data_IF_458670927081
#
_entry.id   IF_458670927081
#
_cell.length_a   1.000
_cell.length_b   1.000
_cell.length_c   1.000
_cell.angle_alpha   90.00
_cell.angle_beta   90.00
_cell.angle_gamma   90.00
#
_symmetry.space_group_name_H-M   'P 1'
#
loop_
_entity.id
_entity.type
_entity.pdbx_description
1 polymer ?
#
# COMPACT_ATOMS: atom_id res chain seq x y z
N UNK A 1 7.80 15.16 21.28
CA UNK A 1 9.25 15.08 20.80
C UNK A 1 9.54 13.53 19.58
N UNK A 2 8.99 13.81 18.96
CA UNK A 2 9.82 12.28 18.02
C UNK A 2 11.54 12.70 17.91
N UNK A 3 12.49 11.71 17.97
CA UNK A 3 13.49 12.17 17.53
C UNK A 3 14.09 11.82 16.46
N UNK A 4 15.30 12.75 15.72
CA UNK A 4 15.37 12.17 14.65
C UNK A 4 15.52 11.30 13.67
N UNK A 5 15.65 10.21 14.41
CA UNK A 5 16.48 8.89 14.07
C UNK A 5 15.03 8.46 13.93
N UNK A 6 13.71 8.31 14.52
CA UNK A 6 12.59 8.03 14.34
C UNK A 6 12.05 8.25 13.29
N UNK A 7 11.56 9.64 12.46
CA UNK A 7 11.59 10.53 11.64
C UNK A 7 12.32 10.03 10.33
N UNK A 8 13.56 9.39 10.48
CA UNK A 8 14.50 9.32 9.54
C UNK A 8 14.19 7.62 9.28
N UNK A 9 13.57 6.79 10.29
CA UNK A 9 13.16 5.39 9.90
C UNK A 9 11.75 5.43 8.97
N UNK A 10 11.18 6.19 9.42
CA UNK A 10 9.88 6.38 9.01
C UNK A 10 9.48 6.54 8.00
N UNK A 11 10.90 7.72 7.00
CA UNK A 11 10.80 7.85 5.64
C UNK A 11 11.40 6.81 5.02
N UNK A 12 12.21 6.09 5.61
CA UNK A 12 13.53 5.30 4.91
C UNK A 12 12.38 3.88 4.18
N UNK A 13 11.28 3.40 4.69
CA UNK A 13 10.13 2.52 4.44
C UNK A 13 9.54 3.04 2.96
N UNK A 14 8.96 3.99 2.46
CA UNK A 14 8.21 4.57 1.79
C UNK A 14 9.06 4.67 0.50
N UNK A 15 8.75 4.45 -0.78
CA UNK A 15 9.28 4.11 -1.92
C UNK A 15 8.29 5.72 -2.32
N UNK A 16 9.05 6.79 -2.90
CA UNK A 16 7.96 7.63 -3.41
C UNK A 16 7.83 7.20 -4.93
N UNK A 17 7.09 7.70 -5.53
CA UNK A 17 6.53 7.33 -6.64
C UNK A 17 7.99 8.14 -8.30
N UNK A 18 8.93 8.25 -7.25
CA UNK A 18 9.92 9.36 -8.36
C UNK A 18 10.54 8.59 -8.52
N UNK A 19 11.59 8.71 -9.99
CA UNK A 19 12.44 8.17 -10.47
C UNK A 19 13.76 8.11 -10.28
N UNK A 20 13.80 7.26 -8.81
CA UNK A 20 15.16 7.27 -7.98
C UNK A 20 15.98 5.94 -9.08
N UNK A 21 16.91 6.87 -9.74
CA UNK A 21 18.04 5.24 -10.18
C UNK A 21 17.65 5.37 -11.98
N UNK A 22 16.92 5.72 -12.77
CA UNK A 22 16.56 5.67 -14.20
C UNK A 22 17.28 5.93 -14.75
N UNK A 23 18.26 7.03 -14.68
CA UNK A 23 18.86 7.83 -15.54
C UNK A 23 18.44 9.09 -15.98
N UNK A 24 18.51 10.29 -16.74
CA UNK A 24 17.63 11.16 -17.36
C UNK A 24 16.65 10.85 -18.51
N UNK A 25 17.28 10.10 -19.37
CA UNK A 25 16.27 9.59 -20.47
C UNK A 25 14.88 8.87 -20.27
N UNK A 26 15.17 7.63 -19.18
CA UNK A 26 13.99 7.13 -18.96
C UNK A 26 13.11 8.40 -17.94
N UNK A 27 13.80 8.79 -17.25
CA UNK A 27 13.19 9.83 -16.32
C UNK A 27 12.10 10.74 -17.74
N UNK A 28 12.29 11.21 -18.43
CA UNK A 28 12.30 11.91 -19.08
C UNK A 28 10.77 11.11 -20.12
N UNK A 29 11.16 9.66 -20.36
CA UNK A 29 10.34 8.93 -21.11
C UNK A 29 9.16 8.29 -19.96
N UNK A 30 8.97 8.42 -18.81
CA UNK A 30 8.17 7.90 -18.12
C UNK A 30 7.49 9.08 -17.80
N UNK A 31 8.11 10.49 -17.81
CA UNK A 31 7.34 11.65 -17.46
C UNK A 31 6.61 11.69 -18.26
N UNK A 32 6.81 11.82 -20.04
CA UNK A 32 5.98 11.54 -21.36
C UNK A 32 4.86 10.53 -21.02
N UNK A 33 4.86 9.24 -20.41
CA UNK A 33 4.18 8.28 -20.22
C UNK A 33 3.15 9.01 -19.87
N UNK A 34 3.00 9.30 -18.62
CA UNK A 34 2.65 9.61 -17.46
C UNK A 34 1.52 10.98 -18.06
N UNK A 35 2.53 12.31 -18.54
CA UNK A 35 1.33 13.30 -18.67
C UNK A 35 -0.09 12.86 -20.05
N UNK A 36 0.27 11.65 -20.33
CA UNK A 36 -1.18 10.80 -21.49
C UNK A 36 -2.01 10.62 -20.39
N UNK A 37 -2.58 10.89 -19.27
CA UNK A 37 -3.11 10.33 -18.52
C UNK A 37 -3.93 11.63 -18.42
N UNK A 38 -3.30 12.69 -18.37
CA UNK A 38 -4.47 13.98 -18.00
C UNK A 38 -3.88 15.03 -19.00
N UNK A 39 -4.45 15.71 -19.17
CA UNK A 39 -4.32 17.63 -20.01
C UNK A 39 -4.66 18.55 -19.35
N UNK A 40 -3.54 19.41 -18.87
CA UNK A 40 -3.46 20.16 -17.30
C UNK A 40 -3.22 21.78 -18.20
N UNK A 41 -4.18 22.79 -17.89
CA UNK A 41 -4.31 23.89 -18.28
C UNK A 41 -2.93 24.55 -17.88
N UNK A 42 -2.56 25.86 -18.22
CA UNK A 42 -1.66 26.65 -17.25
C UNK A 42 -2.77 27.25 -16.11
N UNK A 43 -1.98 26.84 -14.22
CA UNK A 43 -1.93 27.12 -13.43
C UNK A 43 -2.40 28.50 -13.16
N UNK A 44 -3.57 29.13 -12.83
CA UNK A 44 -4.00 30.31 -12.67
C UNK A 44 -4.20 30.65 -11.42
N UNK A 45 -3.23 31.61 -10.94
CA UNK A 45 -2.91 32.58 -9.61
C UNK A 45 -4.33 33.62 -9.53
N UNK A 46 -4.30 33.88 -8.37
CA UNK A 46 -5.60 34.43 -7.61
C UNK A 46 -4.79 34.97 -6.61
N UNK A 47 -5.44 35.96 -6.28
CA UNK A 47 -5.39 36.77 -5.11
C UNK A 47 -4.77 36.20 -3.65
N UNK A 48 -4.35 36.18 -2.51
CA UNK A 48 -4.15 35.85 -1.06
C UNK A 48 -3.30 34.32 -1.75
N UNK A 49 -2.43 33.85 -2.76
CA UNK A 49 -2.00 32.89 -2.76
C UNK A 49 -2.89 31.61 -3.50
N UNK A 50 -3.99 31.80 -3.73
CA UNK A 50 -4.86 30.85 -4.32
C UNK A 50 -4.62 30.58 -5.86
N UNK A 51 -4.54 28.99 -5.95
CA UNK A 51 -4.25 28.87 -7.30
C UNK A 51 -5.67 27.88 -7.75
N UNK A 52 -6.24 28.34 -8.96
CA UNK A 52 -6.87 26.81 -9.67
C UNK A 52 -6.35 26.53 -11.28
N UNK A 53 -6.26 25.56 -11.01
CA UNK A 53 -5.85 24.84 -12.66
C UNK A 53 -7.24 23.76 -13.33
N UNK A 54 -7.26 23.99 -14.27
CA UNK A 54 -8.43 22.76 -15.27
C UNK A 54 -7.94 21.73 -15.46
N UNK A 55 -8.17 20.50 -15.44
CA UNK A 55 -7.51 19.49 -16.31
C UNK A 55 -8.82 18.54 -16.83
N UNK A 56 -8.47 17.84 -17.95
CA UNK A 56 -9.06 17.41 -18.91
C UNK A 56 -8.53 15.75 -19.42
N UNK A 57 -9.76 14.68 -18.99
CA UNK A 57 -9.17 13.84 -19.01
C UNK A 57 -9.45 13.11 -20.34
N UNK A 58 -7.78 12.26 -21.41
CA UNK A 58 -8.76 12.28 -22.80
C UNK A 58 -9.58 10.77 -23.05
N UNK A 59 -10.31 10.74 -24.03
CA UNK A 59 -11.75 9.64 -24.16
C UNK A 59 -10.84 8.67 -24.15
N UNK A 60 -9.84 7.44 -23.52
CA UNK A 60 -8.59 6.59 -23.60
C UNK A 60 -9.80 5.28 -23.18
N UNK A 61 -11.08 5.14 -24.17
CA UNK A 61 -12.21 3.24 -24.32
C UNK A 61 -12.62 4.25 -23.46
N UNK A 62 -13.26 5.12 -23.16
CA UNK A 62 -14.64 5.58 -21.77
C UNK A 62 -13.55 5.63 -20.34
N UNK A 63 -12.32 5.29 -20.07
CA UNK A 63 -11.56 5.78 -18.92
C UNK A 63 -11.50 6.98 -18.41
N UNK A 64 -12.06 8.08 -19.51
CA UNK A 64 -11.73 9.61 -19.12
C UNK A 64 -12.79 10.00 -17.51
N UNK A 65 -13.50 9.42 -17.50
CA UNK A 65 -14.99 9.86 -16.06
C UNK A 65 -14.10 9.13 -15.01
N UNK A 66 -13.72 7.78 -15.04
CA UNK A 66 -12.87 6.97 -14.19
C UNK A 66 -11.63 7.97 -13.53
N UNK A 67 -10.76 8.43 -14.86
CA UNK A 67 -9.49 8.98 -14.11
C UNK A 67 -10.21 10.22 -13.51
N UNK A 68 -11.17 11.29 -14.28
CA UNK A 68 -11.88 12.09 -13.09
C UNK A 68 -12.43 12.12 -11.65
N UNK A 69 -12.89 10.85 -11.47
CA UNK A 69 -13.14 10.13 -10.32
C UNK A 69 -12.08 10.14 -9.23
N UNK A 70 -11.07 9.71 -9.95
CA UNK A 70 -9.93 9.26 -9.15
C UNK A 70 -8.86 10.91 -8.80
N UNK A 71 -8.82 11.51 -9.90
CA UNK A 71 -8.19 12.79 -9.78
C UNK A 71 -8.60 13.35 -8.69
N UNK A 72 -10.15 13.38 -8.26
CA UNK A 72 -10.52 14.40 -7.36
C UNK A 72 -10.42 13.81 -5.70
N UNK A 73 -10.78 11.89 -5.64
CA UNK A 73 -9.94 11.32 -4.60
C UNK A 73 -8.93 11.78 -4.21
N UNK A 74 -7.46 11.60 -5.09
CA UNK A 74 -6.45 12.39 -5.20
C UNK A 74 -6.30 13.56 -4.57
N UNK A 75 -7.28 14.66 -5.01
CA UNK A 75 -7.09 16.05 -4.55
C UNK A 75 -7.50 16.16 -3.18
N UNK A 76 -8.01 15.34 -2.17
CA UNK A 76 -8.39 15.31 -0.88
C UNK A 76 -6.99 15.23 -0.17
N UNK A 77 -6.16 14.69 -0.37
CA UNK A 77 -4.97 13.94 0.29
C UNK A 77 -3.97 15.26 0.31
N UNK A 78 -4.04 16.17 -0.72
CA UNK A 78 -3.36 17.74 -0.78
C UNK A 78 -4.39 18.73 -0.59
N UNK A 79 -5.43 18.81 0.34
CA UNK A 79 -5.54 19.50 0.61
C UNK A 79 -6.62 20.60 -0.09
N UNK A 80 -6.38 20.25 -1.31
CA UNK A 80 -7.25 21.04 -2.16
C UNK A 80 -8.66 20.17 -2.97
N UNK A 81 -9.44 21.40 -3.58
CA UNK A 81 -11.25 21.10 -3.70
C UNK A 81 -11.18 20.62 -4.91
N UNK A 82 -11.77 19.53 -6.00
CA UNK A 82 -12.04 19.10 -6.99
C UNK A 82 -13.38 19.74 -7.60
N UNK A 83 -13.67 19.94 -8.46
CA UNK A 83 -15.07 20.46 -8.90
C UNK A 83 -15.05 19.93 -10.47
N UNK A 84 -16.20 18.67 -10.86
CA UNK A 84 -16.89 18.31 -11.85
C UNK A 84 -16.99 19.69 -12.99
N UNK A 85 -16.93 20.03 -14.29
CA UNK A 85 -16.67 20.88 -15.37
C UNK A 85 -17.44 20.91 -16.10
N UNK A 86 -18.30 19.64 -16.58
CA UNK A 86 -18.69 19.11 -17.76
C UNK A 86 -19.53 18.23 -17.21
N UNK A 87 -21.13 17.87 -18.20
CA UNK A 87 -21.44 16.63 -18.08
C UNK A 87 -21.18 15.41 -18.78
N UNK A 88 -19.87 15.15 -19.26
CA UNK A 88 -19.48 14.32 -19.90
C UNK A 88 -18.79 13.71 -18.73
N UNK A 89 -18.09 14.51 -17.44
CA UNK A 89 -17.50 14.03 -16.03
C UNK A 89 -15.87 13.61 -16.56
N UNK A 90 -15.68 14.48 -17.69
CA UNK A 90 -13.79 14.15 -18.00
C UNK A 90 -13.29 15.69 -17.64
N UNK A 91 -13.73 16.80 -17.78
CA UNK A 91 -13.20 17.97 -17.32
C UNK A 91 -13.46 18.06 -15.56
N UNK A 92 -12.23 18.73 -14.81
CA UNK A 92 -12.41 19.15 -13.41
C UNK A 92 -11.60 20.51 -13.24
N UNK A 93 -11.90 21.28 -12.70
CA UNK A 93 -11.20 22.64 -12.62
C UNK A 93 -10.93 21.96 -10.39
N UNK A 94 -9.39 22.20 -9.93
CA UNK A 94 -9.27 22.12 -8.98
C UNK A 94 -8.58 23.13 -8.19
N UNK A 95 -8.74 23.51 -7.14
CA UNK A 95 -8.59 24.76 -6.34
C UNK A 95 -8.02 25.04 -5.40
N UNK A 96 -7.03 25.54 -4.48
CA UNK A 96 -6.40 25.10 -3.23
C UNK A 96 -5.38 26.18 -3.30
N UNK A 97 -4.63 26.50 -1.59
CA UNK A 97 -3.47 27.00 -1.52
C UNK A 97 -2.75 26.67 -3.04
N UNK A 98 -1.84 27.75 -3.63
CA UNK A 98 -1.05 27.60 -4.93
C UNK A 98 -0.34 26.39 -4.50
N UNK A 99 0.37 26.08 -3.72
CA UNK A 99 1.44 25.10 -3.40
C UNK A 99 1.03 23.91 -3.31
N UNK A 100 -0.13 23.73 -3.09
CA UNK A 100 -0.76 22.28 -2.97
C UNK A 100 -1.39 21.74 -4.17
N UNK A 101 -2.29 22.70 -4.85
CA UNK A 101 -2.35 23.30 -6.62
C UNK A 101 -1.38 22.26 -7.24
N UNK A 102 -0.05 22.73 -7.65
CA UNK A 102 0.98 22.81 -8.25
C UNK A 102 1.57 21.81 -7.55
N UNK A 103 1.75 21.39 -6.63
CA UNK A 103 1.68 19.83 -5.61
C UNK A 103 0.92 18.44 -6.56
N UNK A 104 -0.16 18.91 -6.51
CA UNK A 104 -1.32 18.03 -6.91
C UNK A 104 -1.29 17.84 -7.88
N UNK A 105 -1.24 19.20 -8.86
CA UNK A 105 -1.40 18.78 -10.47
C UNK A 105 0.14 18.13 -11.04
N UNK A 106 1.37 18.20 -10.24
CA UNK A 106 2.72 17.68 -10.38
C UNK A 106 2.64 15.98 -10.19
N UNK A 107 2.44 15.47 -9.12
CA UNK A 107 1.62 14.02 -8.99
C UNK A 107 0.87 13.59 -9.44
N UNK A 108 -0.74 14.32 -10.07
CA UNK A 108 -1.49 13.88 -10.17
C UNK A 108 -1.45 12.69 -11.70
N UNK A 109 -0.64 12.92 -12.76
CA UNK A 109 -0.01 12.23 -13.81
C UNK A 109 0.68 11.01 -13.32
N UNK A 110 1.38 10.69 -12.60
CA UNK A 110 2.26 9.22 -11.87
C UNK A 110 1.05 8.74 -11.15
N UNK A 111 0.63 8.94 -10.55
CA UNK A 111 -0.51 8.59 -9.58
C UNK A 111 -1.53 7.85 -10.48
N UNK A 112 -2.36 8.51 -11.52
CA UNK A 112 -2.81 8.03 -12.51
C UNK A 112 -2.29 6.54 -13.07
N UNK A 113 -0.81 6.89 -13.42
CA UNK A 113 0.26 6.16 -14.73
C UNK A 113 -0.19 4.30 -13.56
N UNK A 114 -0.03 4.83 -11.81
CA UNK A 114 0.89 3.95 -11.34
C UNK A 114 -0.83 3.12 -10.97
N UNK A 115 -1.86 3.75 -10.82
CA UNK A 115 -2.85 3.08 -10.51
C UNK A 115 -3.78 2.20 -11.79
N UNK A 116 -3.13 2.64 -13.35
CA UNK A 116 -3.74 1.75 -14.68
C UNK A 116 -2.49 0.61 -14.78
N UNK A 117 -1.50 0.94 -14.21
CA UNK A 117 -0.49 -0.36 -14.04
C UNK A 117 -1.44 -1.56 -13.13
N UNK A 118 -1.49 -1.11 -12.10
CA UNK A 118 -2.27 -1.90 -11.05
C UNK A 118 -3.38 -2.32 -11.98
N UNK A 119 -3.84 -1.58 -12.58
CA UNK A 119 -5.57 -2.06 -13.02
C UNK A 119 -5.39 -3.12 -14.20
N UNK A 120 -4.03 -2.83 -14.68
CA UNK A 120 -3.48 -4.37 -15.62
C UNK A 120 -3.65 -5.24 -14.90
N UNK A 121 -2.76 -5.47 -14.26
CA UNK A 121 -2.53 -7.06 -13.02
C UNK A 121 -4.20 -7.22 -12.77
N UNK A 122 -5.18 -6.31 -11.85
CA UNK A 122 -6.62 -7.10 -12.45
C UNK A 122 -6.67 -7.09 -13.58
N UNK A 123 -6.94 -7.08 -14.45
CA UNK A 123 -7.61 -7.14 -15.48
C UNK A 123 -6.63 -8.28 -15.84
N UNK A 124 -5.70 -8.77 -15.40
CA UNK A 124 -4.61 -10.48 -15.89
C UNK A 124 -5.00 -11.56 -15.33
N UNK A 125 -5.51 -10.91 -14.13
CA UNK A 125 -5.85 -11.84 -12.94
C UNK A 125 -7.73 -12.46 -13.50
N UNK A 126 -8.22 -11.54 -14.18
CA UNK A 126 -9.77 -11.44 -14.35
C UNK A 126 -9.69 -12.50 -15.43
N UNK A 127 -8.25 -12.25 -16.78
CA UNK A 127 -8.24 -13.18 -18.02
C UNK A 127 -7.47 -14.50 -17.27
N UNK A 128 -7.09 -14.53 -16.51
CA UNK A 128 -6.51 -16.05 -15.75
C UNK A 128 -7.58 -16.72 -15.26
N UNK A 129 -8.64 -16.17 -14.34
CA UNK A 129 -9.88 -16.77 -14.14
C UNK A 129 -10.63 -17.20 -15.47
N UNK A 130 -10.99 -16.06 -16.29
CA UNK A 130 -11.70 -16.58 -17.77
C UNK A 130 -11.15 -18.25 -18.81
N UNK A 131 -9.29 -18.69 -18.25
CA UNK A 131 -9.00 -19.17 -19.29
C UNK A 131 -9.33 -21.19 -17.65
N UNK A 132 -9.04 -20.57 -16.58
CA UNK A 132 -9.29 -22.07 -15.68
C UNK A 132 -11.03 -22.52 -16.45
N UNK A 133 -10.76 -24.13 -16.55
CA UNK A 133 -11.77 -25.26 -16.66
C UNK A 133 -13.28 -25.06 -15.85
N UNK A 134 -12.72 -25.31 -14.86
CA UNK A 134 -13.26 -24.93 -13.46
C UNK A 134 -14.62 -23.42 -13.48
N UNK A 135 -14.31 -22.66 -14.59
CA UNK A 135 -14.73 -21.10 -14.61
C UNK A 135 -15.99 -21.51 -16.03
N UNK A 136 -15.59 -21.98 -16.63
CA UNK A 136 -15.68 -22.51 -18.39
C UNK A 136 -17.31 -22.02 -18.86
N UNK A 137 -18.36 -22.57 -17.73
CA UNK A 137 -19.80 -22.80 -17.88
C UNK A 137 -20.03 -20.99 -17.83
N UNK A 138 -19.30 -20.25 -16.81
CA UNK A 138 -19.44 -18.73 -16.76
C UNK A 138 -19.49 -18.31 -17.77
N UNK A 139 -17.99 -18.13 -18.20
CA UNK A 139 -17.80 -17.71 -18.93
C UNK A 139 -18.07 -17.90 -20.72
N UNK A 140 -18.40 -19.52 -20.63
CA UNK A 140 -19.51 -20.04 -21.88
C UNK A 140 -20.77 -19.18 -22.25
N UNK A 141 -21.45 -18.71 -21.31
CA UNK A 141 -22.59 -17.60 -21.40
C UNK A 141 -22.68 -16.91 -22.03
N UNK A 142 -21.04 -15.76 -21.56
CA UNK A 142 -21.33 -14.44 -22.08
C UNK A 142 -20.52 -14.49 -23.42
N UNK A 143 -21.45 -13.70 -24.61
CA UNK A 143 -20.91 -13.59 -25.77
C UNK A 143 -19.78 -12.57 -25.92
N UNK A 144 -18.58 -12.80 -26.79
CA UNK A 144 -17.66 -11.92 -26.89
C UNK A 144 -17.46 -10.48 -26.47
N UNK A 145 -18.70 -9.48 -26.76
CA UNK A 145 -19.02 -8.29 -26.43
C UNK A 145 -19.52 -8.54 -24.86
N UNK A 146 -20.04 -9.05 -24.66
CA UNK A 146 -20.53 -9.56 -22.93
C UNK A 146 -19.00 -9.90 -21.88
N UNK A 147 -18.53 -10.42 -22.34
CA UNK A 147 -17.26 -10.91 -21.91
C UNK A 147 -16.05 -9.65 -22.00
N UNK A 148 -16.02 -8.82 -22.92
CA UNK A 148 -15.16 -7.26 -22.84
C UNK A 148 -16.16 -6.40 -22.01
N UNK A 149 -17.09 -6.34 -22.17
CA UNK A 149 -18.46 -6.01 -20.66
C UNK A 149 -17.50 -5.83 -19.31
N UNK A 150 -17.62 -7.17 -19.13
CA UNK A 150 -17.48 -7.33 -17.87
C UNK A 150 -16.30 -7.49 -17.64
N UNK A 151 -14.98 -7.68 -18.08
CA UNK A 151 -14.03 -7.25 -18.51
C UNK A 151 -13.23 -5.75 -17.75
N UNK A 152 -13.93 -5.02 -18.18
CA UNK A 152 -14.21 -3.50 -18.37
C UNK A 152 -14.52 -3.40 -16.84
N UNK A 153 -15.89 -3.92 -16.67
CA UNK A 153 -16.69 -3.70 -15.46
C UNK A 153 -16.02 -3.96 -14.13
N UNK A 154 -15.06 -4.91 -14.14
CA UNK A 154 -14.48 -5.71 -12.99
C UNK A 154 -12.89 -4.79 -13.11
N UNK A 155 -12.23 -4.35 -14.05
CA UNK A 155 -11.09 -3.25 -13.95
C UNK A 155 -11.65 -2.13 -13.02
N UNK A 156 -12.83 -1.29 -14.06
CA UNK A 156 -13.08 0.13 -13.35
C UNK A 156 -13.09 -0.38 -11.92
N UNK A 157 -14.24 -1.27 -11.43
CA UNK A 157 -14.45 -1.80 -9.98
C UNK A 157 -13.31 -1.48 -9.34
N UNK A 158 -12.34 -2.40 -10.03
CA UNK A 158 -10.57 -2.59 -9.07
C UNK A 158 -10.02 -1.46 -9.13
N UNK A 159 -10.28 -0.60 -10.01
CA UNK A 159 -9.05 0.83 -10.12
C UNK A 159 -10.09 1.90 -9.46
N UNK A 160 -10.91 2.19 -9.10
CA UNK A 160 -11.71 3.10 -8.01
C UNK A 160 -11.16 2.00 -6.48
N UNK A 161 -11.26 0.90 -6.15
CA UNK A 161 -10.88 0.67 -5.07
C UNK A 161 -9.26 0.52 -4.78
N UNK A 162 -8.59 0.67 -5.50
CA UNK A 162 -7.22 0.83 -5.79
C UNK A 162 -6.93 2.53 -5.53
N UNK A 163 -7.74 3.15 -6.15
CA UNK A 163 -7.36 5.05 -5.64
C UNK A 163 -8.02 4.74 -4.28
N UNK A 164 -9.36 4.39 -3.87
CA UNK A 164 -9.43 4.42 -2.44
C UNK A 164 -8.48 4.21 -1.45
N UNK A 165 -7.94 3.11 -1.52
CA UNK A 165 -6.37 2.47 -0.80
C UNK A 165 -5.55 2.99 -0.75
N UNK A 166 -5.10 3.81 -2.31
CA UNK A 166 -4.08 4.80 -2.60
C UNK A 166 -3.98 5.68 -1.86
N UNK A 167 -5.51 6.42 -1.50
CA UNK A 167 -5.86 7.65 -1.63
C UNK A 167 -5.86 7.89 -0.13
N UNK A 168 -6.69 6.88 0.80
CA UNK A 168 -7.45 6.37 1.39
C UNK A 168 -6.71 6.81 3.07
N UNK A 169 -6.83 6.81 4.12
CA UNK A 169 -6.35 6.62 5.59
C UNK A 169 -5.68 5.12 5.49
N UNK A 170 -3.86 5.03 6.18
CA UNK A 170 -3.60 3.99 5.95
C UNK A 170 -3.82 2.75 6.77
N UNK A 171 -5.18 2.50 7.96
CA UNK A 171 -5.95 1.85 8.24
C UNK A 171 -7.62 1.22 7.44
N UNK A 172 -7.57 1.85 6.31
CA UNK A 172 -8.67 1.09 5.41
C UNK A 172 -8.10 -0.26 5.01
N UNK A 173 -9.30 -0.95 6.10
CA UNK A 173 -9.40 -2.53 6.24
C UNK A 173 -9.47 -3.07 5.09
N UNK A 174 -8.96 -3.58 4.28
CA UNK A 174 -8.63 -4.55 2.77
C UNK A 174 -9.31 -5.81 3.08
N UNK A 175 -10.48 -6.31 2.79
CA UNK A 175 -11.04 -7.85 3.16
C UNK A 175 -9.87 -8.54 2.26
N UNK A 176 -9.48 -10.02 2.68
CA UNK A 176 -9.23 -10.98 2.47
C UNK A 176 -10.03 -11.50 1.33
N UNK A 177 -9.65 -12.01 0.19
CA UNK A 177 -10.50 -12.64 -0.43
C UNK A 177 -10.75 -13.86 -0.54
N UNK A 178 -12.41 -14.25 -0.62
CA UNK A 178 -12.73 -15.03 -0.25
C UNK A 178 -12.89 -16.44 -0.91
N UNK A 179 -12.22 -17.52 -0.69
CA UNK A 179 -12.27 -18.80 -1.54
C UNK A 179 -13.04 -18.88 -2.10
N UNK A 180 -14.25 -19.13 -0.85
CA UNK A 180 -16.13 -19.53 -2.05
C UNK A 180 -16.51 -18.84 -2.68
N UNK A 181 -15.95 -17.44 -2.71
CA UNK A 181 -16.45 -16.55 -4.02
C UNK A 181 -15.86 -16.77 -5.19
N UNK A 182 -16.51 -16.01 -6.98
CA UNK A 182 -16.01 -16.29 -7.65
C UNK A 182 -14.45 -15.03 -7.72
N UNK A 183 -13.71 -15.12 -8.61
CA UNK A 183 -13.03 -14.02 -8.29
C UNK A 183 -13.29 -12.87 -8.88
N UNK A 184 -14.12 -12.87 -10.38
CA UNK A 184 -14.77 -12.05 -10.86
C UNK A 184 -15.88 -11.42 -10.37
N UNK A 185 -16.18 -11.60 -9.24
CA UNK A 185 -17.21 -11.27 -8.36
C UNK A 185 -16.76 -10.18 -7.42
N UNK A 186 -15.69 -10.35 -7.01
CA UNK A 186 -14.66 -10.02 -6.18
C UNK A 186 -13.91 -8.96 -6.43
N UNK A 187 -14.16 -8.07 -7.65
CA UNK A 187 -13.64 -6.55 -8.35
C UNK A 187 -12.86 -5.65 -7.04
N UNK A 188 -13.47 -5.78 -6.07
CA UNK A 188 -13.38 -4.39 -4.91
C UNK A 188 -12.04 -4.95 -4.07
N UNK A 189 -12.24 -6.07 -3.70
CA UNK A 189 -11.25 -6.72 -2.73
C UNK A 189 -10.02 -6.91 -3.47
N UNK A 190 -10.07 -7.35 -4.83
CA UNK A 190 -8.61 -7.60 -5.60
C UNK A 190 -7.90 -6.44 -6.13
N UNK A 191 -8.45 -5.25 -6.02
CA UNK A 191 -8.13 -3.57 -6.56
C UNK A 191 -8.12 -3.16 -5.01
N UNK A 192 -8.61 -3.88 -3.71
CA UNK A 192 -8.17 -3.19 -2.62
C UNK A 192 -6.83 -4.25 -2.28
N UNK A 193 -6.91 -5.20 -2.55
CA UNK A 193 -5.07 -6.03 -2.85
C UNK A 193 -4.22 -5.13 -3.28
N UNK A 194 -4.73 -5.21 -4.64
CA UNK A 194 -3.32 -4.69 -5.39
C UNK A 194 -3.43 -3.14 -5.10
N UNK A 195 -4.28 -2.46 -4.45
CA UNK A 195 -3.63 -1.23 -4.08
C UNK A 195 -2.72 -0.86 -2.83
N UNK A 196 -3.19 -1.89 -1.98
CA UNK A 196 -1.87 -2.30 -0.83
C UNK A 196 -1.05 -2.71 -1.01
N UNK A 197 -0.74 -3.56 -1.97
CA UNK A 197 0.33 -4.03 -2.36
C UNK A 197 1.45 -3.10 -3.51
N UNK A 198 0.53 -1.71 -3.72
CA UNK A 198 0.95 -0.82 -5.06
C UNK A 198 1.06 0.00 -3.89
N UNK A 199 0.98 0.03 -2.43
CA UNK A 199 0.70 1.25 -1.38
C UNK A 199 1.92 2.35 -1.97
N UNK A 200 1.96 3.25 -1.70
CA UNK A 200 2.71 4.59 -1.75
C UNK A 200 2.16 5.98 -1.13
N UNK A 201 3.30 6.90 -0.53
CA UNK A 201 2.52 8.01 0.10
C UNK A 201 2.51 8.86 -1.15
N UNK A 202 1.32 9.21 -1.05
CA UNK A 202 0.32 9.76 -2.42
C UNK A 202 0.81 11.19 -2.53
N UNK A 203 1.20 11.85 -1.39
CA UNK A 203 1.66 13.52 -1.01
C UNK A 203 2.87 13.54 -1.61
N UNK A 204 4.00 12.49 -1.52
CA UNK A 204 5.38 13.00 -1.77
C UNK A 204 5.75 12.35 -3.02
N UNK A 205 4.48 11.90 -4.06
CA UNK A 205 4.15 11.15 -5.75
C UNK A 205 4.29 12.07 -6.45
N UNK A 206 5.16 13.14 -6.00
CA UNK A 206 5.20 14.66 -7.25
C UNK A 206 6.99 14.82 -7.03
N UNK A 207 7.49 15.55 -8.38
CA UNK A 207 8.45 16.04 -8.16
C UNK A 207 8.57 17.43 -7.83
N UNK A 208 9.58 17.98 -6.82
CA UNK A 208 9.46 19.14 -6.55
C UNK A 208 10.01 20.29 -7.53
N UNK A 209 10.68 19.78 -8.72
CA UNK A 209 10.85 20.49 -9.81
C UNK A 209 9.98 21.34 -10.87
N UNK A 210 8.98 19.56 -10.86
CA UNK A 210 7.69 20.00 -11.53
C UNK A 210 6.82 20.91 -10.88
N UNK A 211 7.01 20.96 -9.64
CA UNK A 211 5.84 21.75 -8.65
C UNK A 211 6.15 23.26 -8.86
N UNK A 212 7.53 23.40 -8.44
CA UNK A 212 8.10 25.08 -8.70
C UNK A 212 8.09 25.77 -10.10
N UNK A 213 8.39 24.67 -11.47
CA UNK A 213 7.94 25.10 -12.26
C UNK A 213 6.85 25.39 -12.86
N UNK A 214 5.64 24.85 -12.63
CA UNK A 214 4.74 25.15 -12.31
C UNK A 214 3.80 26.56 -12.12
N UNK A 215 4.38 27.12 -10.56
CA UNK A 215 3.86 28.09 -10.11
C UNK A 215 4.99 29.15 -10.71
N UNK A 216 6.18 29.01 -11.41
CA UNK A 216 6.24 30.04 -12.17
C UNK A 216 5.83 30.04 -13.31
N UNK A 217 5.85 29.73 -14.09
CA UNK A 217 4.89 29.82 -15.28
C UNK A 217 3.96 29.96 -15.28
N UNK A 218 3.03 30.06 -13.97
CA UNK A 218 1.54 30.12 -13.91
C UNK A 218 1.32 31.85 -13.95
N UNK A 219 0.03 31.69 -14.46
CA UNK A 219 -0.49 32.52 -15.36
C UNK A 219 -1.16 33.57 -14.08
N UNK A 220 -0.70 34.75 -13.49
CA UNK A 220 -1.62 36.02 -12.81
C UNK A 220 -2.64 36.35 -13.17
N UNK A 221 -4.02 35.72 -12.50
CA UNK A 221 -5.47 36.16 -13.22
C UNK A 221 -5.33 37.78 -12.63
N UNK A 222 -5.28 38.93 -13.19
CA UNK A 222 -5.66 40.49 -12.40
C UNK A 222 -6.69 39.77 -11.99
N UNK A 223 -7.37 40.46 -10.61
CA UNK A 223 -8.94 40.19 -10.26
C UNK A 223 -9.74 41.62 -11.35
N UNK A 224 -10.91 41.32 -11.71
CA UNK A 224 -11.45 42.12 -13.07
C UNK A 224 -11.04 43.47 -11.77
N UNK A 225 -10.72 44.42 -12.86
CA UNK A 225 -10.63 45.52 -12.31
C UNK A 225 -11.76 46.24 -13.02
N UNK A 226 -13.20 45.75 -12.29
CA UNK A 226 -14.25 46.39 -12.68
C UNK A 226 -14.99 45.86 -11.83
N UNK A 227 -15.04 46.88 -10.84
CA UNK A 227 -16.60 47.06 -10.09
C UNK A 227 -17.48 47.56 -10.98
N UNK A 228 -17.91 47.27 -11.76
CA UNK A 228 -19.08 47.75 -12.49
C UNK A 228 -20.47 48.40 -11.05
N UNK A 229 -20.36 49.87 -11.85
CA UNK A 229 -21.50 50.50 -10.74
C UNK A 229 -22.73 49.71 -11.08
N UNK A 230 -23.09 48.90 -10.36
CA UNK A 230 -24.52 48.94 -10.16
C UNK A 230 -25.40 49.65 -10.07
N UNK A 231 -26.17 50.31 -11.01
CA UNK A 231 -26.95 51.52 -10.37
C UNK A 231 -27.79 51.05 -9.75
N UNK A 232 -28.37 51.42 -8.72
CA UNK A 232 -29.61 51.65 -7.88
C UNK A 232 -30.51 51.70 -8.55
N UNK A 233 -31.38 50.62 -9.17
CA UNK A 233 -32.53 50.84 -9.44
C UNK A 233 -33.55 49.67 -9.26
N UNK A 234 -34.45 50.12 -8.50
CA UNK A 234 -35.16 49.08 -8.16
C UNK A 234 -34.68 48.14 -6.63
N UNK A 235 -35.47 48.75 -5.87
CA UNK A 235 -36.66 49.36 -5.03
C UNK A 235 -37.71 47.70 -4.67
N UNK A 236 -37.37 47.46 -3.55
CA UNK A 236 -38.89 47.05 -2.85
C UNK A 236 -39.31 45.71 -3.54
N UNK A 237 -38.89 44.78 -2.96
CA UNK A 237 -39.97 43.70 -2.11
C UNK A 237 -39.43 42.70 -0.66
N UNK A 238 -39.44 42.42 0.31
CA UNK A 238 -39.36 41.61 1.11
C UNK A 238 -39.08 41.95 2.20
N UNK A 239 -40.20 42.88 3.05
CA UNK A 239 -40.27 42.69 4.57
C UNK A 239 -41.95 41.93 4.67
N UNK A 240 -41.57 40.19 4.75
CA UNK A 240 -42.36 39.64 5.63
C UNK A 240 -41.25 38.78 6.38
N UNK A 241 -41.95 38.17 7.61
CA UNK A 241 -41.11 37.41 8.71
C UNK A 241 -39.68 37.92 9.23
N UNK A 242 -40.62 38.78 10.45
CA UNK A 242 -40.34 39.02 11.35
C UNK A 242 -41.76 39.34 12.55
N UNK A 243 -41.53 37.44 13.05
CA UNK A 243 -42.29 38.07 14.33
C UNK A 243 -42.11 36.71 15.32
N UNK A 244 -41.61 36.90 16.81
CA UNK A 244 -42.34 35.72 17.34
C UNK A 244 -42.36 34.22 17.79
N UNK A 245 -41.48 33.68 18.42
CA UNK A 245 -41.59 33.46 19.76
C UNK A 245 -40.98 32.57 20.83
N UNK A 246 -40.49 33.24 22.29
CA UNK A 246 -39.63 32.93 22.84
C UNK A 246 -40.35 32.18 23.95
N UNK A 247 -39.81 31.34 24.82
CA UNK A 247 -40.01 30.77 26.01
C UNK A 247 -39.98 29.14 26.69
N UNK A 248 -38.90 28.53 27.03
CA UNK A 248 -38.40 28.71 28.32
C UNK A 248 -39.49 27.24 29.33
N UNK A 249 -38.31 26.52 29.57
CA UNK A 249 -38.45 25.29 30.47
C UNK A 249 -37.40 24.71 30.97
N UNK A 250 -37.34 25.56 32.06
CA UNK A 250 -36.43 24.63 33.26
C UNK A 250 -36.78 23.58 33.75
N UNK A 251 -36.48 22.19 33.85
CA UNK A 251 -36.43 21.68 35.00
C UNK A 251 -35.32 20.72 35.46
N UNK A 252 -35.17 20.22 36.63
CA UNK A 252 -33.83 19.75 37.23
C UNK A 252 -34.78 18.72 38.29
N UNK A 253 -33.83 17.54 38.14
CA UNK A 253 -34.69 16.40 39.17
C UNK A 253 -33.68 14.99 39.62
N UNK A 254 -32.66 15.25 40.68
CA UNK A 254 -32.10 14.31 41.09
C UNK A 254 -31.40 13.17 40.88
N UNK A 255 -30.10 13.04 41.60
CA UNK A 255 -29.47 11.78 41.73
C UNK A 255 -30.18 10.63 42.66
N UNK A 256 -29.89 9.75 42.07
CA UNK A 256 -29.42 7.92 43.17
C UNK A 256 -28.85 6.82 42.44
N UNK A 257 -28.19 6.73 42.55
CA UNK A 257 -27.28 5.71 43.53
C UNK A 257 -27.60 4.35 42.75
N UNK A 258 -26.58 3.50 42.29
CA UNK A 258 -26.12 2.33 42.73
C UNK A 258 -25.02 1.32 42.56
N UNK A 259 -24.53 0.75 43.94
CA UNK A 259 -23.15 0.34 43.74
C UNK A 259 -23.21 -1.36 43.36
N UNK A 260 -22.57 -1.98 42.51
CA UNK A 260 -22.38 -2.77 41.64
C UNK A 260 -21.04 -3.81 41.91
N UNK A 261 -20.54 -4.31 43.00
CA UNK A 261 -19.41 -4.97 43.08
C UNK A 261 -19.80 -6.58 42.31
N UNK A 262 -19.02 -7.04 41.59
CA UNK A 262 -18.74 -8.16 40.75
C UNK A 262 -17.51 -8.94 41.53
N UNK A 263 -17.77 -9.91 42.49
CA UNK A 263 -17.67 -10.91 43.49
C UNK A 263 -16.73 -11.70 42.83
N UNK A 264 -15.22 -11.85 43.01
CA UNK A 264 -14.67 -13.00 43.19
C UNK A 264 -14.60 -13.73 44.04
N UNK A 265 -15.04 -15.61 43.17
CA UNK A 265 -15.33 -16.49 43.62
C UNK A 265 -13.75 -17.36 43.19
N UNK A 266 -13.46 -18.03 44.14
CA UNK A 266 -12.33 -19.03 44.45
C UNK A 266 -12.81 -20.59 44.61
N UNK A 267 -13.44 -21.36 43.77
CA UNK A 267 -12.92 -22.50 43.65
C UNK A 267 -13.69 -23.36 42.93
N UNK A 268 -12.80 -24.03 41.42
CA UNK A 268 -13.11 -25.04 41.29
C UNK A 268 -11.86 -25.87 40.94
N UNK A 269 -11.28 -27.22 40.49
CA UNK A 269 -10.07 -27.72 40.69
C UNK A 269 -10.09 -28.25 39.48
N UNK A 270 -9.05 -27.91 39.14
CA UNK A 270 -8.45 -29.50 38.16
C UNK A 270 -8.84 -29.49 36.52
N UNK A 271 -8.18 -29.08 35.55
CA UNK A 271 -8.16 -29.54 34.07
C UNK A 271 -7.29 -29.46 33.72
N UNK A 272 -6.00 -29.97 33.53
CA UNK A 272 -4.79 -30.48 32.69
C UNK A 272 -4.13 -29.14 31.67
N UNK A 273 -3.35 -28.99 31.46
CA UNK A 273 -1.92 -27.90 31.12
C UNK A 273 -1.84 -28.40 29.77
N UNK A 274 -2.29 -28.00 28.86
CA UNK A 274 -1.31 -28.11 27.45
C UNK A 274 -0.02 -27.34 27.62
N UNK A 275 0.79 -27.99 26.83
CA UNK A 275 2.36 -27.79 27.00
C UNK A 275 2.53 -26.56 27.17
N UNK A 276 3.24 -26.25 27.78
CA UNK A 276 4.30 -24.64 28.34
C UNK A 276 5.39 -24.89 26.89
N UNK A 277 5.71 -24.11 26.42
CA UNK A 277 6.65 -24.25 25.68
C UNK A 277 8.35 -23.82 26.45
N UNK A 278 9.02 -24.26 26.08
CA UNK A 278 10.18 -24.08 26.80
C UNK A 278 10.68 -22.34 26.82
N UNK A 279 11.59 -22.02 27.96
CA UNK A 279 11.91 -20.93 28.03
C UNK A 279 13.53 -20.62 27.82
N UNK A 280 13.00 -19.54 26.35
CA UNK A 280 13.74 -18.43 25.87
C UNK A 280 15.38 -18.95 25.85
N UNK A 281 15.18 -19.77 24.54
CA UNK A 281 16.77 -19.39 23.52
C UNK A 281 15.76 -18.29 22.60
N UNK A 282 16.73 -17.46 21.80
CA UNK A 282 16.72 -16.48 21.06
C UNK A 282 16.13 -16.82 19.96
N UNK A 283 15.00 -16.49 18.74
CA UNK A 283 14.84 -17.11 17.78
C UNK A 283 15.55 -16.82 16.64
N UNK A 284 15.53 -17.71 15.65
CA UNK A 284 16.48 -17.51 14.76
C UNK A 284 15.29 -17.24 13.69
N UNK A 285 15.49 -15.99 12.76
CA UNK A 285 14.51 -15.60 12.27
C UNK A 285 14.86 -15.50 10.41
N UNK A 286 14.23 -16.32 9.62
CA UNK A 286 15.44 -16.78 8.15
C UNK A 286 14.57 -16.21 7.62
N UNK A 287 15.52 -15.24 6.47
CA UNK A 287 14.63 -14.39 5.42
C UNK A 287 15.43 -14.73 4.06
N UNK A 288 14.43 -14.50 3.09
CA UNK A 288 15.22 -14.76 1.60
C UNK A 288 15.97 -13.69 1.38
N UNK A 289 16.99 -13.92 0.33
CA UNK A 289 17.53 -13.11 -0.57
C UNK A 289 16.36 -12.32 -1.23
N UNK A 290 17.11 -11.14 -2.04
CA UNK A 290 16.36 -10.37 -3.05
C UNK A 290 17.05 -10.54 -4.68
N UNK A 291 16.54 -10.67 -5.57
CA UNK A 291 16.74 -10.56 -6.69
C UNK A 291 17.20 -9.06 -6.98
N UNK A 292 16.29 -8.26 -6.34
CA UNK A 292 17.13 -6.48 -6.98
C UNK A 292 18.21 -6.49 -5.90
N UNK A 293 19.15 -5.84 -6.65
CA UNK A 293 20.48 -5.75 -5.76
C UNK A 293 21.16 -4.47 -6.10
N UNK A 294 21.96 -3.82 -4.86
CA UNK A 294 22.23 -2.90 -5.32
C UNK A 294 23.76 -3.26 -6.28
N UNK A 295 23.93 -2.36 -7.81
CA UNK A 295 24.89 -2.35 -8.34
C UNK A 295 26.37 -1.87 -7.92
N UNK A 296 27.19 -2.95 -8.23
CA UNK A 296 28.74 -2.29 -7.36
C UNK A 296 29.76 -2.66 -8.34
N UNK A 297 30.75 -2.27 -7.95
CA UNK A 297 31.99 -1.82 -9.21
C UNK A 297 32.61 -3.32 -9.05
N UNK A 298 33.25 -3.90 -9.87
CA UNK A 298 34.11 -5.00 -9.53
C UNK A 298 35.32 -5.54 -8.67
N UNK A 299 35.40 -5.86 -7.77
CA UNK A 299 36.12 -6.44 -5.97
C UNK A 299 35.53 -5.63 -5.10
N UNK A 300 34.01 -4.99 -5.45
CA UNK A 300 33.57 -4.25 -4.15
C UNK A 300 32.39 -5.03 -3.79
N UNK A 301 32.53 -5.08 -2.07
CA UNK A 301 31.74 -6.19 -1.15
C UNK A 301 30.96 -4.80 -0.56
N UNK A 302 29.28 -5.32 -0.25
CA UNK A 302 28.68 -4.74 0.72
C UNK A 302 28.14 -5.22 1.93
N UNK A 303 27.61 -4.99 3.15
CA UNK A 303 27.07 -5.90 3.69
C UNK A 303 25.56 -6.51 2.88
N UNK A 304 25.43 -7.76 3.61
CA UNK A 304 23.79 -8.38 2.66
C UNK A 304 22.88 -7.30 2.94
N UNK A 305 22.67 -6.78 3.81
CA UNK A 305 21.21 -6.01 4.33
C UNK A 305 21.15 -4.97 3.32
N UNK A 306 22.45 -4.27 2.74
CA UNK A 306 22.37 -2.76 2.39
C UNK A 306 22.69 -3.38 0.70
N UNK A 307 22.90 -4.54 0.08
CA UNK A 307 23.49 -5.29 -1.59
C UNK A 307 21.88 -5.59 -1.32
N UNK A 308 20.92 -5.97 -0.66
CA UNK A 308 19.86 -6.59 -0.96
C UNK A 308 18.30 -5.27 -1.12
N UNK A 309 17.72 -4.68 -2.20
CA UNK A 309 16.75 -3.78 -2.31
C UNK A 309 15.27 -3.93 -2.50
N UNK A 310 15.07 -5.24 -2.78
CA UNK A 310 14.05 -5.58 -3.42
C UNK A 310 13.19 -5.10 -2.06
N UNK A 311 11.68 -4.91 -2.43
CA UNK A 311 10.70 -4.97 -1.30
C UNK A 311 10.47 -5.76 -0.62
N UNK A 312 10.26 -7.24 -1.18
CA UNK A 312 10.05 -8.37 -0.41
C UNK A 312 11.13 -8.58 0.44
N UNK A 313 11.79 -8.47 0.41
CA UNK A 313 13.67 -8.21 1.39
C UNK A 313 13.09 -7.27 2.10
N UNK A 314 13.12 -6.32 1.98
CA UNK A 314 13.08 -4.79 3.15
C UNK A 314 11.64 -5.28 4.06
N UNK A 315 10.77 -5.74 3.54
CA UNK A 315 9.94 -6.10 4.60
C UNK A 315 9.91 -7.88 5.40
N UNK A 316 10.96 -8.32 5.31
CA UNK A 316 10.78 -9.41 6.11
C UNK A 316 12.32 -9.02 6.82
N UNK A 317 13.43 -8.27 6.37
CA UNK A 317 14.35 -7.77 7.28
C UNK A 317 13.53 -6.88 8.16
N UNK A 318 12.56 -5.95 7.61
CA UNK A 318 12.04 -4.75 8.75
C UNK A 318 11.18 -5.49 9.77
N UNK A 319 10.16 -6.41 9.68
CA UNK A 319 9.75 -7.73 9.95
C UNK A 319 10.58 -8.34 11.26
N UNK A 320 11.34 -9.34 10.48
CA UNK A 320 12.67 -10.03 11.13
C UNK A 320 13.13 -8.89 12.59
N UNK A 321 13.67 -7.72 12.15
CA UNK A 321 14.37 -7.11 13.18
C UNK A 321 13.61 -6.19 14.23
N UNK A 322 12.27 -6.43 13.79
CA UNK A 322 10.81 -6.35 14.98
C UNK A 322 10.86 -7.23 15.73
N UNK A 323 11.13 -8.45 15.55
CA UNK A 323 11.22 -9.69 16.57
C UNK A 323 12.14 -9.42 17.72
N UNK A 324 11.36 -9.65 19.30
CA UNK A 324 12.40 -9.15 20.17
C UNK A 324 13.54 -9.90 20.64
N UNK A 325 14.78 -9.94 20.60
CA UNK A 325 16.27 -11.20 20.51
C UNK A 325 16.19 -11.85 19.58
N UNK A 326 15.21 -11.60 18.48
CA UNK A 326 15.49 -12.50 16.96
C UNK A 326 17.14 -12.29 16.45
N UNK A 327 17.68 -13.42 16.29
CA UNK A 327 18.86 -13.37 15.20
C UNK A 327 18.62 -13.42 13.92
N UNK A 328 18.59 -12.86 13.42
CA UNK A 328 17.84 -13.10 11.75
C UNK A 328 19.23 -13.53 11.02
N UNK A 329 18.88 -14.60 10.19
CA UNK A 329 19.04 -15.14 9.36
C UNK A 329 18.71 -15.07 7.37
N UNK A 330 20.00 -14.46 6.29
CA UNK A 330 19.48 -14.62 5.43
C UNK A 330 19.76 -16.10 4.19
N UNK A 331 19.38 -16.50 3.81
CA UNK A 331 19.22 -17.89 2.83
C UNK A 331 19.32 -16.83 1.54
N UNK A 332 20.44 -17.11 1.26
CA UNK A 332 21.39 -16.76 -0.11
C UNK A 332 21.49 -18.08 -1.12
N UNK A 333 20.83 -17.82 -2.27
CA UNK A 333 20.85 -18.74 -3.58
C UNK A 333 22.52 -19.59 -3.92
N UNK A 334 23.61 -18.31 -3.79
CA UNK A 334 24.69 -18.09 -3.88
C UNK A 334 25.41 -18.93 -2.78
N UNK A 335 25.17 -18.05 -1.50
CA UNK A 335 26.12 -17.81 -0.03
C UNK A 335 25.67 -18.66 0.75
N UNK A 336 24.34 -19.40 0.82
CA UNK A 336 23.72 -20.55 1.70
C UNK A 336 23.17 -19.39 2.42
N UNK A 337 23.59 -19.96 3.93
CA UNK A 337 23.01 -19.12 5.06
C UNK A 337 24.39 -17.97 5.42
N UNK A 338 23.76 -16.97 5.81
CA UNK A 338 24.72 -16.12 6.09
C UNK A 338 23.68 -14.97 6.60
N UNK A 339 24.78 -14.50 7.59
CA UNK A 339 24.48 -13.13 8.42
C UNK A 339 24.64 -11.76 7.97
N UNK A 340 23.15 -10.78 8.09
CA UNK A 340 22.93 -9.39 6.87
C UNK A 340 24.36 -8.75 7.35
N UNK A 341 25.02 -8.83 8.18
CA UNK A 341 26.33 -7.87 7.98
C UNK A 341 27.50 -8.82 7.35
N UNK A 342 27.28 -9.66 6.76
CA UNK A 342 28.27 -10.32 5.57
C UNK A 342 28.51 -9.32 4.77
N UNK A 343 29.45 -9.38 4.30
CA UNK A 343 29.76 -8.28 3.19
C UNK A 343 30.35 -9.28 1.62
N UNK A 344 29.19 -9.07 1.09
CA UNK A 344 29.16 -9.86 -0.12
C UNK A 344 29.16 -8.91 -1.72
N UNK A 345 29.62 -9.46 -2.93
CA UNK A 345 29.65 -8.73 -4.13
C UNK A 345 27.92 -8.98 -4.58
N UNK A 346 27.99 -7.89 -5.52
CA UNK A 346 26.74 -8.09 -6.62
C UNK A 346 27.04 -9.36 -7.48
N UNK A 347 25.83 -10.07 -7.45
CA UNK A 347 25.76 -11.52 -8.28
C UNK A 347 24.04 -11.64 -8.74
N UNK A 348 24.23 -12.71 -9.80
CA UNK A 348 22.94 -12.97 -10.52
C UNK A 348 22.64 -14.68 -10.01
N UNK A 349 21.83 -14.42 -9.03
CA UNK A 349 21.82 -15.97 -8.80
C UNK A 349 20.96 -16.13 -8.44
N UNK A 350 19.55 -16.84 -8.60
CA UNK A 350 18.46 -17.14 -7.67
C UNK A 350 18.57 -18.61 -7.19
N UNK A 351 17.95 -18.79 -5.97
CA UNK A 351 17.83 -20.14 -5.51
C UNK A 351 17.07 -20.84 -6.18
N UNK A 352 17.40 -21.88 -6.45
CA UNK A 352 17.03 -23.12 -7.39
C UNK A 352 16.44 -24.12 -6.31
N UNK A 353 15.60 -24.14 -6.04
CA UNK A 353 14.39 -25.48 -5.44
C UNK A 353 15.08 -26.86 -5.63
N UNK A 354 15.27 -27.30 -7.04
CA UNK A 354 15.39 -28.49 -7.47
C UNK A 354 17.14 -28.89 -6.92
N UNK A 355 17.99 -27.90 -6.61
CA UNK A 355 19.47 -27.98 -6.69
C UNK A 355 19.58 -27.28 -5.05
N UNK A 356 19.21 -27.55 -3.94
CA UNK A 356 19.55 -27.06 -2.50
C UNK A 356 20.05 -27.96 -2.13
N UNK A 357 21.41 -27.23 -1.79
CA UNK A 357 22.74 -27.84 -1.17
C UNK A 357 22.86 -28.04 0.37
N UNK A 358 21.76 -28.85 1.11
CA UNK A 358 21.06 -29.07 2.24
C UNK A 358 22.48 -29.09 3.12
N UNK A 359 23.64 -29.83 2.79
CA UNK A 359 24.48 -30.34 3.71
C UNK A 359 25.52 -28.68 4.00
N UNK A 360 25.23 -28.14 2.88
CA UNK A 360 26.20 -26.88 3.32
C UNK A 360 25.07 -25.79 4.31
N UNK A 361 24.36 -25.68 3.83
CA UNK A 361 23.25 -25.16 5.11
C UNK A 361 23.22 -25.49 6.38
N UNK A 362 23.31 -27.13 6.67
CA UNK A 362 23.25 -27.47 8.55
C UNK A 362 24.86 -27.34 8.53
N UNK A 363 25.96 -27.35 7.84
CA UNK A 363 26.92 -27.04 8.08
C UNK A 363 27.68 -25.60 8.55
N UNK A 364 26.50 -24.58 7.49
CA UNK A 364 26.82 -23.19 7.58
C UNK A 364 25.83 -23.30 9.41
N UNK A 365 24.55 -23.41 9.69
CA UNK A 365 23.68 -23.11 10.69
C UNK A 365 25.02 -23.85 12.53
N UNK A 366 25.40 -24.90 11.87
CA UNK A 366 26.19 -25.42 12.68
C UNK A 366 27.44 -24.54 13.27
N UNK A 367 28.12 -24.06 12.41
CA UNK A 367 29.22 -22.96 12.25
C UNK A 367 28.86 -22.09 12.90
N UNK A 368 27.80 -21.07 13.25
CA UNK A 368 26.66 -20.15 13.68
C UNK A 368 26.07 -20.53 14.81
N UNK A 369 26.28 -21.97 15.27
CA UNK A 369 25.92 -22.09 16.78
C UNK A 369 24.14 -22.15 16.49
N UNK A 370 23.75 -22.45 15.60
CA UNK A 370 22.18 -22.07 15.20
C UNK A 370 21.04 -23.69 14.96
N UNK A 371 22.16 -24.86 14.93
CA UNK A 371 21.83 -26.11 14.30
C UNK A 371 20.48 -26.71 15.35
N UNK A 372 20.65 -26.02 16.55
CA UNK A 372 19.57 -26.73 17.20
C UNK A 372 19.01 -25.92 17.91
N UNK A 373 18.41 -24.58 16.88
CA UNK A 373 17.63 -23.34 17.67
C UNK A 373 16.60 -24.06 18.00
N UNK A 374 16.11 -23.55 19.57
CA UNK A 374 14.46 -23.89 20.05
C UNK A 374 13.74 -23.40 19.26
N UNK A 375 13.53 -21.87 19.10
CA UNK A 375 12.55 -21.91 17.70
C UNK A 375 13.32 -21.03 16.83
N UNK A 376 12.20 -21.33 15.47
CA UNK A 376 12.83 -21.18 14.34
C UNK A 376 11.56 -20.34 13.46
N UNK A 377 11.85 -19.32 12.74
CA UNK A 377 10.54 -18.82 12.10
C UNK A 377 11.38 -17.96 10.88
N UNK A 378 10.90 -18.55 9.75
CA UNK A 378 11.30 -18.23 8.25
C UNK A 378 9.78 -17.37 7.51
N UNK A 379 10.39 -16.09 7.38
CA UNK A 379 9.70 -14.67 7.56
C UNK A 379 9.94 -15.06 5.59
N UNK A 380 9.43 -16.14 4.68
CA UNK A 380 9.86 -16.49 3.56
C UNK A 380 8.85 -17.07 2.93
N UNK A 381 9.58 -16.90 1.54
CA UNK A 381 8.50 -17.88 0.36
C UNK A 381 8.85 -19.52 0.11
N UNK A 382 7.65 -20.08 0.05
CA UNK A 382 7.55 -21.42 -0.15
C UNK A 382 8.90 -22.13 -0.39
N UNK A 383 9.17 -21.46 -1.47
CA UNK A 383 10.79 -22.16 -1.81
C UNK A 383 11.91 -22.30 -0.74
N UNK A 384 12.33 -20.98 -0.04
CA UNK A 384 13.22 -20.42 0.82
C UNK A 384 13.16 -21.05 2.27
N UNK A 385 11.50 -21.27 2.44
CA UNK A 385 11.42 -22.08 3.41
C UNK A 385 11.63 -23.58 3.45
N UNK A 386 10.86 -24.08 2.04
CA UNK A 386 11.20 -25.54 1.84
C UNK A 386 12.81 -25.90 1.92
N UNK A 387 13.39 -25.04 1.49
CA UNK A 387 15.42 -25.19 1.26
C UNK A 387 16.13 -25.40 2.92
N UNK A 388 15.25 -24.72 3.82
CA UNK A 388 15.52 -24.85 5.17
C UNK A 388 15.06 -25.45 6.31
N UNK A 389 14.17 -26.19 5.51
CA UNK A 389 13.10 -27.42 6.50
C UNK A 389 13.85 -28.19 6.81
N UNK A 390 14.50 -28.90 6.02
CA UNK A 390 15.62 -30.46 6.55
C UNK A 390 16.26 -29.49 7.54
N UNK A 391 16.95 -28.70 7.84
CA UNK A 391 17.96 -28.21 9.02
C UNK A 391 16.79 -27.84 10.61
N UNK A 392 15.93 -27.62 9.99
CA UNK A 392 14.77 -27.72 11.26
C UNK A 392 13.30 -27.32 10.68
N UNK A 393 13.11 -28.99 11.11
CA UNK A 393 11.70 -29.64 11.12
C UNK A 393 10.94 -28.67 11.58
N UNK A 394 11.16 -28.29 13.02
CA UNK A 394 10.13 -27.48 13.49
C UNK A 394 9.69 -25.89 13.39
N UNK A 395 10.48 -25.73 12.28
CA UNK A 395 10.41 -24.28 11.92
C UNK A 395 8.61 -23.43 11.48
N UNK A 396 9.10 -22.57 11.69
CA UNK A 396 7.66 -22.14 11.69
C UNK A 396 7.34 -21.04 10.73
N UNK A 397 6.07 -21.17 10.15
CA UNK A 397 5.79 -20.79 8.62
C UNK A 397 4.71 -19.84 8.57
N UNK A 398 5.09 -18.36 9.28
CA UNK A 398 4.18 -17.25 9.03
C UNK A 398 3.40 -17.34 7.84
N UNK A 399 4.01 -17.01 6.55
CA UNK A 399 3.85 -17.19 4.95
C UNK A 399 3.80 -17.99 4.27
N UNK A 400 3.41 -19.02 4.98
CA UNK A 400 3.14 -20.74 4.31
C UNK A 400 1.57 -20.17 3.57
N UNK A 401 1.18 -20.68 2.52
CA UNK A 401 -0.10 -21.04 1.24
C UNK A 401 -0.70 -19.12 1.23
N UNK A 402 -0.03 -17.91 1.55
CA UNK A 402 -0.30 -16.76 1.10
C UNK A 402 0.23 -16.17 -0.04
N UNK A 403 -0.56 -15.48 -0.96
CA UNK A 403 -0.12 -14.80 -1.78
C UNK A 403 1.09 -14.09 -1.68
N UNK A 404 1.72 -13.31 -2.38
CA UNK A 404 2.81 -12.40 -2.17
C UNK A 404 1.95 -10.91 -1.78
N UNK A 405 1.03 -10.48 -1.99
CA UNK A 405 -0.22 -9.55 -1.42
C UNK A 405 -0.17 -9.65 0.11
N UNK A 406 -0.46 -10.68 0.18
CA UNK A 406 -1.03 -11.15 1.39
C UNK A 406 0.39 -11.27 2.59
N UNK A 407 1.06 -11.64 2.04
CA UNK A 407 2.55 -12.16 2.15
C UNK A 407 3.15 -10.79 3.25
N UNK A 408 3.20 -9.62 2.24
CA UNK A 408 3.28 -8.26 2.26
C UNK A 408 3.11 -7.64 3.25
N UNK A 409 1.46 -7.62 3.28
CA UNK A 409 0.75 -7.10 4.58
C UNK A 409 1.19 -7.93 5.99
N UNK A 410 0.88 -9.50 6.05
CA UNK A 410 1.23 -10.17 7.61
C UNK A 410 2.68 -9.46 7.73
N UNK A 411 3.81 -9.61 6.80
CA UNK A 411 5.19 -8.57 6.85
C UNK A 411 5.17 -7.17 8.20
N UNK A 412 4.12 -6.28 7.19
CA UNK A 412 4.25 -4.91 7.48
C UNK A 412 3.55 -5.11 8.95
N UNK A 413 2.28 -5.97 8.81
CA UNK A 413 1.33 -6.24 10.70
C UNK A 413 2.63 -6.95 11.53
N UNK A 414 3.65 -7.49 11.02
CA UNK A 414 4.57 -8.27 12.22
C UNK A 414 5.44 -6.89 12.35
N UNK A 415 5.88 -6.65 11.41
CA UNK A 415 7.02 -5.03 12.28
C UNK A 415 5.92 -3.87 12.92
N UNK A 416 4.88 -4.23 12.76
CA UNK A 416 4.11 -2.78 13.13
C UNK A 416 3.61 -3.81 14.76
N UNK A 417 3.30 -4.57 14.41
CA UNK A 417 2.63 -4.87 15.86
C UNK A 417 3.70 -5.02 17.43
N UNK A 418 2.90 -4.24 18.63
CA UNK A 418 3.77 -4.26 19.94
C UNK A 418 3.89 -5.80 20.30
N UNK A 419 3.68 -6.72 19.92
CA UNK A 419 4.27 -7.88 19.81
C UNK A 419 4.57 -8.51 18.16
N UNK A 420 5.66 -8.42 17.62
CA UNK A 420 5.91 -8.97 16.63
C UNK A 420 6.35 -10.18 16.60
N UNK A 421 6.37 -10.67 17.88
CA UNK A 421 6.91 -12.51 17.65
C UNK A 421 5.44 -13.46 17.94
N UNK A 422 4.57 -12.95 19.09
CA UNK A 422 3.42 -13.02 18.98
C UNK A 422 2.65 -13.04 17.56
N UNK A 423 2.32 -12.15 16.77
CA UNK A 423 1.46 -11.98 15.57
C UNK A 423 1.94 -12.86 14.32
N UNK A 424 3.50 -13.14 14.85
CA UNK A 424 4.37 -14.05 13.92
C UNK A 424 3.89 -15.88 13.92
N UNK A 425 3.33 -15.79 14.97
CA UNK A 425 3.31 -17.31 15.64
C UNK A 425 1.64 -17.29 15.41
N UNK A 426 0.92 -16.40 15.54
CA UNK A 426 -0.12 -16.38 14.96
C UNK A 426 -0.48 -16.61 13.88
N UNK A 427 0.35 -15.64 12.95
CA UNK A 427 0.09 -16.09 11.53
C UNK A 427 0.56 -17.76 11.14
N UNK A 428 1.36 -18.14 11.85
CA UNK A 428 1.95 -19.47 11.78
C UNK A 428 0.99 -20.61 11.74
N UNK A 429 0.24 -20.57 12.89
CA UNK A 429 -0.90 -20.75 13.31
C UNK A 429 -2.24 -21.52 12.19
N UNK A 430 -2.25 -19.72 11.72
CA UNK A 430 -3.42 -19.75 10.98
C UNK A 430 -3.06 -20.46 9.67
N UNK A 431 -1.91 -20.39 8.95
CA UNK A 431 -0.85 -20.79 7.68
C UNK A 431 -0.85 -22.73 8.11
N UNK A 432 -0.93 -23.29 9.39
CA UNK A 432 -1.01 -24.89 9.62
C UNK A 432 -2.38 -24.96 9.23
N UNK A 433 -3.66 -24.29 10.19
CA UNK A 433 -5.23 -24.90 9.92
C UNK A 433 -5.75 -24.51 8.43
N UNK A 434 -4.67 -23.85 7.41
CA UNK A 434 -5.40 -23.10 6.28
C UNK A 434 -4.80 -24.69 4.96
N UNK A 435 -3.85 -25.49 5.77
CA UNK A 435 -3.60 -26.93 5.26
C UNK A 435 -5.24 -27.44 5.25
N UNK A 436 -5.08 -28.00 3.68
CA UNK A 436 -6.32 -28.70 2.87
C UNK A 436 -5.84 -30.63 3.38
#
# INVERSE_FOLDING_TARGET
MHTPDQAAAEKTARRPLRDIGWGPASAAAYAARCARYVHTDRLQLHARGRASVRLDFPPAAGRGPLRADAAASVAVPFGTKARRLDRSGRALRVTGPAKDVARYTAALPRVLAHAEQLGNWAARMYGACARLPRHAEHFETLSASGRRSAAAYFRALAYLRMIEVLTGPQDVVVPEIDPALPLWEQARTVGGLLGEYGWVEIRDAYDPAAAAQLLETAERTEAPTARWPVAAAHGEQLDLFADSSAQAGTQDVTAVGDEGAIQFDPTHPGTEHPAVPPAAGRPIVVIPCSATKLPLPPGKSVPAEELYQGLYFTKTLAAARAIPGGRVLILSGLHGLIDPSTRIATYDKRLDPRNINHTKHLAQATAMGHAHAPEVIALASKDYADAVAPIWPHLLRPLAGAGIGTQLHRLTRIAASDDPRAAALDYAAQAAAARP
#
